data_IF_579428301005
#
_entry.id   IF_579428301005
#
_cell.length_a   1.000
_cell.length_b   1.000
_cell.length_c   1.000
_cell.angle_alpha   90.00
_cell.angle_beta   90.00
_cell.angle_gamma   90.00
#
_symmetry.space_group_name_H-M   'P 1'
#
loop_
_entity.id
_entity.type
_entity.pdbx_description
1 polymer ?
#
# COMPACT_ATOMS: atom_id res chain seq x y z
N UNK A 1 16.69 -9.45 -18.46
CA UNK A 1 16.16 -8.09 -17.77
C UNK A 1 14.78 -8.57 -17.03
N UNK A 2 14.48 -8.43 -15.90
CA UNK A 2 13.15 -7.92 -15.10
C UNK A 2 12.18 -7.51 -15.57
N UNK A 3 11.40 -8.19 -15.98
CA UNK A 3 10.08 -7.33 -16.65
C UNK A 3 9.36 -6.84 -15.68
N UNK A 4 9.56 -5.24 -15.44
CA UNK A 4 9.29 -4.50 -14.84
C UNK A 4 7.51 -3.80 -15.24
N UNK A 5 6.94 -4.46 -14.13
CA UNK A 5 5.25 -3.63 -14.67
C UNK A 5 4.98 -2.77 -14.33
N UNK A 6 4.66 -1.40 -15.46
CA UNK A 6 4.00 -0.34 -14.54
C UNK A 6 2.25 -0.08 -15.45
N UNK A 7 1.63 0.26 -13.65
CA UNK A 7 0.54 0.61 -14.13
C UNK A 7 0.40 2.51 -14.05
N UNK A 8 -1.17 2.99 -14.67
CA UNK A 8 -0.96 4.19 -14.31
C UNK A 8 -0.30 5.09 -14.79
N UNK A 9 -0.29 6.40 -14.67
CA UNK A 9 0.89 7.53 -15.26
C UNK A 9 2.08 7.73 -14.43
N UNK A 10 2.74 7.72 -14.56
CA UNK A 10 3.87 7.96 -13.59
C UNK A 10 5.26 9.30 -14.25
N UNK A 11 4.99 10.40 -13.15
CA UNK A 11 5.68 11.86 -13.58
C UNK A 11 7.03 11.24 -14.35
N UNK A 12 7.84 12.32 -15.47
CA UNK A 12 8.51 11.52 -15.76
C UNK A 12 10.17 12.43 -15.35
N UNK A 13 9.72 13.06 -14.28
CA UNK A 13 10.70 14.09 -12.91
C UNK A 13 10.50 13.99 -12.33
N UNK A 14 11.35 13.19 -11.09
CA UNK A 14 10.53 12.93 -9.56
C UNK A 14 10.76 14.26 -8.59
N UNK A 15 9.73 14.05 -7.83
CA UNK A 15 9.44 15.41 -7.24
C UNK A 15 8.81 16.34 -7.49
N UNK A 16 7.94 16.52 -8.39
CA UNK A 16 6.94 16.97 -9.39
C UNK A 16 5.77 17.47 -8.53
N UNK A 17 5.19 18.40 -9.13
CA UNK A 17 3.82 18.40 -8.93
C UNK A 17 2.51 17.77 -10.02
N UNK A 18 2.82 17.00 -9.40
CA UNK A 18 1.34 15.98 -10.07
C UNK A 18 -0.35 16.35 -10.04
N UNK A 19 -0.79 16.53 -11.39
CA UNK A 19 -2.50 17.09 -11.63
C UNK A 19 -2.87 15.91 -11.89
N UNK A 20 -4.00 16.32 -11.43
CA UNK A 20 -5.10 15.42 -11.82
C UNK A 20 -5.84 15.54 -13.12
N UNK A 21 -6.60 15.08 -14.15
CA UNK A 21 -7.37 15.49 -15.23
C UNK A 21 -8.32 16.21 -14.68
N UNK A 22 -8.70 16.39 -13.57
CA UNK A 22 -9.69 17.87 -13.89
C UNK A 22 -9.34 19.23 -13.48
N UNK A 23 -7.82 18.87 -13.22
CA UNK A 23 -6.47 19.89 -12.89
C UNK A 23 -6.00 20.53 -11.55
N UNK A 24 -6.66 19.55 -10.44
CA UNK A 24 -6.70 19.26 -8.98
C UNK A 24 -5.04 18.52 -8.90
N UNK A 25 -4.75 18.91 -7.33
CA UNK A 25 -3.38 18.47 -7.55
C UNK A 25 -4.16 16.63 -6.99
N UNK A 26 -3.26 15.84 -7.13
CA UNK A 26 -2.72 14.61 -6.00
C UNK A 26 -2.18 14.94 -4.80
N UNK A 27 -2.85 13.79 -3.86
CA UNK A 27 -1.81 14.61 -2.38
C UNK A 27 -0.44 13.57 -2.31
N UNK A 28 0.17 14.22 -1.91
CA UNK A 28 1.79 13.76 -2.11
C UNK A 28 2.07 12.88 -0.45
N UNK A 29 2.55 12.03 -0.66
CA UNK A 29 2.65 11.08 0.32
C UNK A 29 5.00 10.63 0.41
N UNK A 30 5.67 11.04 0.93
CA UNK A 30 7.09 10.77 1.22
C UNK A 30 7.12 9.49 1.80
N UNK A 31 7.08 8.40 1.65
CA UNK A 31 7.23 7.12 2.15
C UNK A 31 9.04 6.70 2.11
N UNK A 32 9.06 5.83 3.46
CA UNK A 32 10.56 6.01 3.28
C UNK A 32 10.40 4.93 4.69
N UNK A 33 11.60 3.87 4.76
CA UNK A 33 11.84 2.78 5.84
C UNK A 33 12.29 3.98 6.86
N UNK A 34 13.38 4.50 6.93
CA UNK A 34 14.14 5.76 7.56
C UNK A 34 13.81 6.85 7.89
N UNK A 35 12.41 7.53 7.60
CA UNK A 35 12.17 9.02 6.93
C UNK A 35 12.73 9.72 6.27
N UNK A 36 14.22 10.53 6.48
CA UNK A 36 14.93 11.08 5.19
C UNK A 36 16.03 10.63 4.70
N UNK A 37 16.21 9.73 5.65
CA UNK A 37 17.52 9.00 5.40
C UNK A 37 17.10 7.64 4.12
N UNK A 38 17.97 7.30 3.29
CA UNK A 38 17.84 5.85 2.70
C UNK A 38 16.73 5.46 1.42
N UNK A 39 16.91 5.20 1.17
CA UNK A 39 15.71 4.88 -0.11
C UNK A 39 14.56 4.83 0.08
N UNK A 40 13.44 6.25 -0.32
CA UNK A 40 12.49 6.70 -0.16
C UNK A 40 11.60 6.88 -1.43
N UNK A 41 10.23 6.37 -1.30
CA UNK A 41 9.22 6.70 -2.45
C UNK A 41 8.54 8.15 -2.44
N UNK A 42 8.09 8.78 -3.53
CA UNK A 42 7.03 9.46 -3.31
C UNK A 42 5.71 9.12 -3.92
N UNK A 43 4.82 9.02 -3.03
CA UNK A 43 3.70 8.69 -3.94
C UNK A 43 2.56 9.49 -4.16
N UNK A 44 1.82 9.64 -5.20
CA UNK A 44 0.70 10.26 -5.41
C UNK A 44 -0.80 9.97 -5.16
N UNK A 45 -1.66 9.76 -4.20
CA UNK A 45 -2.59 9.47 -3.38
C UNK A 45 -4.22 10.61 -4.28
N UNK A 46 -5.10 9.87 -5.15
CA UNK A 46 -6.41 10.15 -5.00
C UNK A 46 -7.20 10.21 -3.69
N UNK A 47 -7.05 9.64 -2.53
CA UNK A 47 -7.74 10.26 -1.45
C UNK A 47 -6.28 10.35 -0.73
N UNK A 48 -5.48 10.80 0.12
CA UNK A 48 -5.22 10.59 1.13
C UNK A 48 -5.04 9.68 2.58
N UNK A 49 -3.91 9.16 3.25
CA UNK A 49 -4.81 8.25 4.11
C UNK A 49 -4.81 8.68 5.13
N UNK A 50 -4.40 10.22 5.78
CA UNK A 50 -4.47 11.23 6.45
C UNK A 50 -6.03 11.72 6.52
N UNK A 51 -6.91 11.47 5.63
CA UNK A 51 -8.78 11.57 5.85
C UNK A 51 -9.01 10.38 6.98
N UNK A 52 -8.57 9.67 7.65
CA UNK A 52 -9.02 8.89 8.33
C UNK A 52 -8.72 9.40 10.34
N UNK A 53 -10.52 9.65 10.77
CA UNK A 53 -10.47 10.11 11.87
C UNK A 53 -10.15 9.49 13.26
N UNK A 54 -10.70 8.33 12.98
CA UNK A 54 -10.97 7.35 14.04
C UNK A 54 -10.24 5.69 13.88
N UNK A 55 -9.93 5.27 14.50
CA UNK A 55 -9.40 3.90 14.44
C UNK A 55 -10.52 2.98 14.69
N UNK A 56 -10.82 2.16 14.44
CA UNK A 56 -12.17 0.93 15.03
C UNK A 56 -11.24 0.02 15.69
N UNK A 57 -12.36 -0.78 16.65
CA UNK A 57 -11.52 -1.63 16.90
C UNK A 57 -11.33 -2.95 16.11
N UNK A 58 -9.79 -3.40 16.48
CA UNK A 58 -9.43 -4.37 15.58
C UNK A 58 -10.46 -5.67 15.88
N UNK A 59 -10.53 -6.29 14.61
CA UNK A 59 -11.60 -7.57 14.37
C UNK A 59 -10.36 -8.89 13.78
N UNK A 60 -10.85 -9.69 14.11
CA UNK A 60 -9.68 -10.95 13.46
C UNK A 60 -10.44 -11.09 11.69
N UNK A 61 -9.38 -10.64 10.78
CA UNK A 61 -9.16 -11.41 9.40
C UNK A 61 -8.79 -12.91 9.57
N UNK A 62 -8.88 -13.85 9.85
CA UNK A 62 -8.25 -15.09 10.08
C UNK A 62 -9.24 -15.69 9.47
N UNK A 63 -9.01 -16.31 8.50
CA UNK A 63 -9.85 -17.13 7.88
C UNK A 63 -10.99 -18.54 8.90
N UNK A 64 -12.07 -18.12 8.72
CA UNK A 64 -12.97 -19.54 9.20
C UNK A 64 -12.27 -20.66 9.13
N UNK A 65 -11.90 -21.40 10.19
CA UNK A 65 -11.83 -23.03 10.19
C UNK A 65 -12.50 -23.85 9.30
N UNK A 66 -12.71 -24.36 7.97
CA UNK A 66 -13.88 -24.99 7.69
C UNK A 66 -14.02 -26.59 8.07
N UNK A 67 -12.88 -27.15 8.85
CA UNK A 67 -12.94 -28.08 9.24
C UNK A 67 -11.74 -28.51 10.58
N UNK A 68 -11.83 -28.84 11.60
CA UNK A 68 -10.99 -28.96 12.62
C UNK A 68 -9.78 -29.78 11.81
N UNK A 69 -8.58 -29.75 12.38
CA UNK A 69 -7.20 -30.05 11.98
C UNK A 69 -7.57 -31.74 12.43
N UNK A 70 -7.79 -32.64 11.64
CA UNK A 70 -7.96 -34.13 11.53
C UNK A 70 -6.63 -34.43 10.77
N UNK A 71 -5.51 -33.73 10.49
CA UNK A 71 -3.98 -34.51 10.37
C UNK A 71 -3.73 -34.97 11.12
N UNK A 72 -4.44 -36.24 12.13
CA UNK A 72 -3.24 -37.12 13.26
C UNK A 72 -2.23 -38.27 12.07
N UNK A 73 -1.28 -37.61 11.94
CA UNK A 73 -0.74 -38.37 11.26
C UNK A 73 0.11 -39.62 12.35
N UNK A 74 -0.75 -40.70 12.81
CA UNK A 74 -0.31 -41.57 13.26
C UNK A 74 0.44 -42.50 12.44
N UNK A 75 1.99 -42.70 12.34
CA UNK A 75 2.70 -43.55 11.74
C UNK A 75 2.87 -44.11 12.74
N UNK A 76 2.18 -45.80 13.02
CA UNK A 76 3.03 -46.69 13.36
C UNK A 76 4.12 -47.36 12.81
#
# INVERSE_FOLDING_TARGET
MPIYHTLGEIPAKRHTVFRKPDGGLYAEELVSTEGFSSMYSLVYHVYPPTIVKELGEPYSVEPKIAREKHLKHTSL
#
